data_IF_636025773396
#
_entry.id   IF_636025773396
#
_cell.length_a   1.000
_cell.length_b   1.000
_cell.length_c   1.000
_cell.angle_alpha   90.00
_cell.angle_beta   90.00
_cell.angle_gamma   90.00
#
_symmetry.space_group_name_H-M   'P 1'
#
loop_
_entity.id
_entity.type
_entity.pdbx_description
1 polymer ?
#
# COMPACT_ATOMS: atom_id res chain seq x y z
N UNK A 1 -7.77 8.60 3.25
CA UNK A 1 -8.61 7.43 2.87
C UNK A 1 -8.19 6.21 3.43
N UNK A 2 -8.56 5.67 4.35
CA UNK A 2 -8.36 4.46 5.14
C UNK A 2 -8.34 2.89 3.85
N UNK A 3 -7.51 1.89 4.85
CA UNK A 3 -8.07 0.68 4.20
C UNK A 3 -8.91 0.31 3.47
N UNK A 4 -9.88 0.49 4.71
CA UNK A 4 -11.36 -0.04 4.45
C UNK A 4 -12.21 0.80 3.62
N UNK A 5 -11.83 1.75 3.50
CA UNK A 5 -12.56 2.65 2.58
C UNK A 5 -12.25 2.35 0.95
N UNK A 6 -11.12 1.55 0.58
CA UNK A 6 -10.33 1.43 -0.89
C UNK A 6 -11.41 0.92 -1.67
N UNK A 7 -11.66 1.73 -2.38
CA UNK A 7 -12.91 1.58 -3.52
C UNK A 7 -12.91 0.34 -4.00
N UNK A 8 -11.51 -0.22 -4.34
CA UNK A 8 -10.84 -1.84 -5.26
C UNK A 8 -11.11 -3.03 -4.51
N UNK A 9 -11.76 -3.89 -4.84
CA UNK A 9 -11.84 -5.15 -5.09
C UNK A 9 -10.94 -5.73 -4.56
N UNK A 10 -9.95 -5.39 -5.42
CA UNK A 10 -8.65 -6.02 -5.08
C UNK A 10 -7.49 -5.20 -5.34
N UNK A 11 -6.77 -5.24 -4.09
CA UNK A 11 -5.89 -4.05 -4.09
C UNK A 11 -3.98 -4.78 -4.63
N UNK A 12 -3.28 -4.20 -5.22
CA UNK A 12 -1.80 -4.40 -5.71
C UNK A 12 -0.47 -3.59 -5.65
N UNK A 13 -0.02 -4.23 -4.61
CA UNK A 13 1.51 -3.24 -4.46
C UNK A 13 2.29 -3.72 -4.88
N UNK A 14 3.22 -2.79 -5.15
CA UNK A 14 4.55 -3.18 -6.16
C UNK A 14 5.85 -2.48 -5.27
N UNK A 15 7.04 -3.10 -5.22
CA UNK A 15 7.89 -2.52 -4.81
C UNK A 15 9.08 -2.62 -5.87
N UNK A 16 9.54 -1.04 -6.46
CA UNK A 16 10.16 -0.92 -7.85
C UNK A 16 11.69 -1.47 -7.15
N UNK A 17 12.46 -1.87 -5.94
CA UNK A 17 13.38 -2.53 -5.84
C UNK A 17 13.85 -4.39 -5.54
N UNK A 18 12.61 -4.46 -4.56
CA UNK A 18 12.38 -5.99 -4.34
C UNK A 18 11.62 -6.63 -4.69
N UNK A 19 10.89 -5.94 -6.03
CA UNK A 19 9.79 -6.83 -6.93
C UNK A 19 9.00 -7.46 -6.27
N UNK A 20 8.55 -7.39 -4.77
CA UNK A 20 7.52 -7.66 -4.25
C UNK A 20 6.23 -7.44 -5.23
N UNK A 21 5.74 -7.85 -5.84
CA UNK A 21 4.49 -7.70 -6.20
C UNK A 21 3.58 -8.82 -5.41
N UNK A 22 2.49 -7.87 -5.08
CA UNK A 22 1.25 -8.48 -4.11
C UNK A 22 0.04 -8.02 -4.55
N UNK A 23 -0.84 -8.97 -4.92
CA UNK A 23 -2.21 -8.74 -5.25
C UNK A 23 -3.18 -9.23 -3.94
N UNK A 24 -3.90 -8.62 -3.54
CA UNK A 24 -4.66 -8.75 -2.41
C UNK A 24 -5.96 -8.28 -2.00
N UNK A 25 -6.79 -9.27 -2.48
CA UNK A 25 -8.37 -9.33 -2.00
C UNK A 25 -8.74 -8.08 -0.77
N UNK A 26 -9.42 -6.88 -1.47
CA UNK A 26 -9.65 -6.24 -0.14
C UNK A 26 -10.15 -6.57 1.46
N UNK A 27 -10.52 -7.26 1.78
CA UNK A 27 -10.53 -8.32 2.91
C UNK A 27 -9.42 -8.93 3.74
N UNK A 28 -8.61 -9.46 2.40
CA UNK A 28 -7.22 -9.34 3.28
C UNK A 28 -6.10 -8.46 3.15
N UNK A 29 -6.13 -7.32 3.07
CA UNK A 29 -5.12 -6.48 2.38
C UNK A 29 -5.81 -5.51 3.78
N UNK A 30 -7.35 -5.15 4.34
CA UNK A 30 -7.64 -4.73 5.49
C UNK A 30 -7.41 -5.22 6.77
N UNK A 31 -7.15 -6.96 6.69
CA UNK A 31 -7.49 -7.60 7.75
C UNK A 31 -5.50 -7.34 8.08
N UNK A 32 -4.14 -7.33 6.61
CA UNK A 32 -2.87 -7.22 7.30
C UNK A 32 -2.68 -5.61 7.62
N UNK A 33 -3.31 -4.44 6.60
CA UNK A 33 -3.21 -3.33 7.27
C UNK A 33 -3.68 -2.41 7.90
N UNK A 34 -4.83 -2.88 8.81
CA UNK A 34 -5.74 -2.46 9.79
C UNK A 34 -6.99 -1.96 9.20
N UNK A 35 -8.00 -2.40 9.31
CA UNK A 35 -9.22 -0.93 8.52
C UNK A 35 -9.11 0.51 8.54
N UNK A 36 -9.12 0.63 10.07
CA UNK A 36 -8.73 2.19 10.38
C UNK A 36 -6.83 2.72 10.25
N UNK A 37 -6.39 2.45 9.39
CA UNK A 37 -4.88 2.63 9.10
C UNK A 37 -4.94 3.48 7.37
N UNK A 38 -3.91 4.53 7.61
CA UNK A 38 -4.46 5.73 6.35
C UNK A 38 -3.76 4.69 4.98
N UNK A 39 -3.91 4.86 3.61
CA UNK A 39 -3.21 3.79 2.85
C UNK A 39 -1.86 4.17 2.30
N UNK A 40 -0.89 5.31 2.59
CA UNK A 40 0.12 5.59 2.62
C UNK A 40 0.36 5.18 3.92
N UNK A 41 0.33 4.63 5.21
CA UNK A 41 0.61 3.99 6.34
C UNK A 41 0.67 2.22 6.01
N UNK A 42 -0.28 1.98 5.55
CA UNK A 42 -1.03 0.16 4.93
C UNK A 42 0.22 -0.43 4.69
N UNK A 43 1.33 1.10 3.14
CA UNK A 43 1.96 0.31 2.47
C UNK A 43 2.85 -0.24 3.57
N UNK A 44 3.36 0.70 4.34
CA UNK A 44 4.53 0.58 5.40
C UNK A 44 4.27 -1.33 6.00
N UNK A 45 2.97 -0.83 6.28
CA UNK A 45 2.47 -2.10 6.79
C UNK A 45 2.65 -3.57 5.75
N UNK A 46 2.30 -3.71 4.95
CA UNK A 46 2.42 -4.65 3.93
C UNK A 46 4.02 -5.29 3.64
N UNK A 47 4.81 -4.19 3.45
CA UNK A 47 6.16 -4.27 3.27
C UNK A 47 6.77 -4.61 4.56
N UNK A 48 6.43 -5.20 5.68
CA UNK A 48 6.89 -5.07 6.92
C UNK A 48 8.28 -6.06 7.18
N UNK A 49 7.95 -6.74 5.57
CA UNK A 49 9.01 -8.11 5.52
C UNK A 49 10.09 -8.02 4.58
N UNK A 50 10.00 -6.67 3.66
CA UNK A 50 11.02 -6.42 3.09
C UNK A 50 12.30 -6.23 3.66
N UNK A 51 13.18 -6.88 3.36
CA UNK A 51 14.81 -6.67 3.89
C UNK A 51 15.35 -5.76 3.32
N UNK A 52 15.11 -4.94 2.67
CA UNK A 52 15.38 -3.16 2.26
C UNK A 52 15.39 -2.70 3.47
N UNK A 53 16.21 -1.56 3.44
CA UNK A 53 16.02 -0.46 4.06
C UNK A 53 15.06 0.43 3.75
N UNK A 54 14.52 1.25 4.79
CA UNK A 54 13.22 2.18 4.18
C UNK A 54 13.26 3.49 3.45
N UNK A 55 12.86 4.15 3.19
CA UNK A 55 12.35 5.39 2.38
C UNK A 55 12.18 5.80 4.24
N UNK A 56 12.82 7.09 4.99
CA UNK A 56 12.05 7.30 6.02
C UNK A 56 12.74 8.89 5.85
N UNK A 57 12.41 9.96 7.25
CA UNK A 57 12.69 10.54 7.19
C UNK A 57 14.21 11.09 7.44
N UNK A 58 15.00 10.11 8.57
CA UNK A 58 16.19 10.10 8.69
C UNK A 58 17.20 9.10 7.72
N UNK A 59 16.44 8.61 6.83
CA UNK A 59 16.98 7.75 6.32
C UNK A 59 16.45 7.92 4.30
N UNK A 60 16.70 8.96 3.81
CA UNK A 60 15.94 9.10 2.18
C UNK A 60 16.59 8.42 1.41
N UNK A 61 17.63 7.65 1.47
CA UNK A 61 18.44 6.65 0.50
C UNK A 61 18.08 5.56 0.65
N UNK A 62 16.90 5.13 1.49
CA UNK A 62 16.57 3.54 1.58
C UNK A 62 15.78 3.28 0.47
N UNK A 63 16.02 1.58 0.03
CA UNK A 63 16.06 1.14 -1.40
C UNK A 63 14.91 0.52 -1.34
N UNK A 64 13.71 0.37 -0.45
CA UNK A 64 12.54 -0.13 -0.03
C UNK A 64 11.70 1.20 -0.63
N UNK A 65 10.84 0.68 -2.03
CA UNK A 65 10.10 1.56 -2.37
C UNK A 65 8.30 1.17 -3.03
N UNK A 66 7.67 0.96 -2.25
CA UNK A 66 6.55 0.19 -2.49
C UNK A 66 5.74 1.55 -2.80
N UNK A 67 4.75 1.22 -3.56
CA UNK A 67 3.39 1.66 -4.35
C UNK A 67 2.20 0.96 -4.08
N UNK A 68 1.51 1.33 -4.69
CA UNK A 68 0.02 0.79 -5.03
C UNK A 68 0.25 0.51 -6.55
N UNK A 69 0.21 -0.11 -7.37
CA UNK A 69 0.28 -0.30 -8.48
C UNK A 69 -0.68 0.36 -9.17
N UNK A 70 -1.80 0.49 -8.69
CA UNK A 70 -3.25 0.55 -9.22
C UNK A 70 -3.65 2.35 -8.94
N UNK A 71 -3.99 2.84 -9.96
CA UNK A 71 -4.64 4.17 -9.68
C UNK A 71 -5.52 4.47 -8.79
N UNK A 72 -5.39 3.76 -7.51
CA UNK A 72 -6.44 4.04 -6.17
C UNK A 72 -7.29 5.60 -5.97
N UNK A 73 -6.35 6.50 -6.59
CA UNK A 73 -6.52 7.75 -6.40
C UNK A 73 -7.82 8.32 -7.57
N UNK A 74 -7.61 7.74 -8.87
CA UNK A 74 -8.68 7.95 -9.62
C UNK A 74 -9.47 6.91 -9.32
N UNK A 75 -9.31 5.82 -8.78
CA UNK A 75 -10.64 5.05 -8.16
C UNK A 75 -11.70 5.49 -7.04
N UNK A 76 -10.73 6.53 -6.41
CA UNK A 76 -11.29 6.98 -4.79
C UNK A 76 -12.14 8.22 -5.38
N UNK A 77 -11.95 9.17 -6.32
CA UNK A 77 -12.37 9.99 -6.79
C UNK A 77 -14.27 9.85 -7.68
N UNK A 78 -14.00 8.46 -8.32
CA UNK A 78 -14.69 8.24 -8.80
C UNK A 78 -15.98 7.92 -7.61
N UNK A 79 -15.60 7.51 -6.90
CA UNK A 79 -16.24 6.24 -5.73
C UNK A 79 -17.35 7.57 -4.64
N UNK A 80 -16.89 9.15 -5.09
CA UNK A 80 -17.36 10.35 -4.12
C UNK A 80 -18.30 10.82 -5.29
N UNK A 81 -18.64 10.57 -6.47
CA UNK A 81 -19.72 11.16 -7.12
C UNK A 81 -20.74 10.38 -7.22
#
# INVERSE_FOLDING_TARGET
>A
MRAEDCPLPTVEVFCSYCSRCGRYKKERFVKIAGGGTDLPQALGVIVADCQEERVTPGNMRGNSRPRYAQNWWAAASKALR
#
